data_IF_611684719124
#
_entry.id   IF_611684719124
#
_cell.length_a   1.000
_cell.length_b   1.000
_cell.length_c   1.000
_cell.angle_alpha   90.00
_cell.angle_beta   90.00
_cell.angle_gamma   90.00
#
_symmetry.space_group_name_H-M   'P 1'
#
loop_
_entity.id
_entity.type
_entity.pdbx_description
1 polymer ?
#
# COMPACT_ATOMS: atom_id res chain seq x y z
N UNK A 1 -31.75 11.95 1.18
CA UNK A 1 -31.08 10.60 1.76
C UNK A 1 -29.45 10.38 1.05
N UNK A 2 -29.03 10.43 2.30
CA UNK A 2 -27.15 9.94 2.22
C UNK A 2 -27.05 9.01 0.96
N UNK A 3 -25.77 9.53 -0.08
CA UNK A 3 -25.54 8.21 -1.10
C UNK A 3 -24.69 7.46 -0.19
N UNK A 4 -25.11 6.26 -0.80
CA UNK A 4 -24.73 4.94 -0.18
C UNK A 4 -22.24 4.83 -0.34
N UNK A 5 -21.58 4.94 0.68
CA UNK A 5 -20.58 4.91 0.34
C UNK A 5 -19.56 3.42 -0.86
N UNK A 6 -19.01 4.11 -1.60
CA UNK A 6 -18.33 3.21 -2.30
C UNK A 6 -18.26 1.78 -1.94
N UNK A 7 -18.21 1.53 -0.50
CA UNK A 7 -17.94 0.26 -0.03
C UNK A 7 -18.68 0.09 1.32
N UNK A 8 -20.04 0.43 1.11
CA UNK A 8 -21.01 0.13 2.64
C UNK A 8 -20.63 -1.40 2.59
N UNK A 9 -20.54 -1.33 4.21
CA UNK A 9 -21.07 -3.03 5.01
C UNK A 9 -19.92 -3.98 4.21
N UNK A 10 -18.63 -3.48 3.57
CA UNK A 10 -17.37 -3.86 3.37
C UNK A 10 -16.67 -3.88 4.36
N UNK A 11 -16.01 -5.05 4.30
CA UNK A 11 -14.16 -5.29 5.37
C UNK A 11 -12.91 -4.93 4.65
N UNK A 12 -12.55 -4.19 5.03
CA UNK A 12 -11.13 -4.41 4.88
C UNK A 12 -9.64 -4.09 5.90
N UNK A 13 -8.33 -4.66 5.51
CA UNK A 13 -7.49 -4.90 5.89
C UNK A 13 -6.64 -3.69 5.49
N UNK A 14 -5.94 -3.07 6.17
CA UNK A 14 -5.06 -2.26 5.17
C UNK A 14 -3.35 -2.10 6.68
N UNK A 15 -2.62 -3.07 5.84
CA UNK A 15 -1.46 -2.65 7.20
C UNK A 15 -0.28 -1.59 6.31
N UNK A 16 0.58 -1.33 6.99
CA UNK A 16 1.12 -0.08 7.13
C UNK A 16 0.26 1.41 7.22
N UNK A 17 -0.49 1.18 8.30
CA UNK A 17 -1.92 2.31 8.66
C UNK A 17 -1.60 3.28 10.29
N UNK A 18 -0.57 2.89 10.50
CA UNK A 18 -0.45 3.84 12.00
C UNK A 18 0.45 5.44 10.82
N UNK A 19 0.71 5.67 9.70
CA UNK A 19 0.87 6.59 9.43
C UNK A 19 1.00 7.03 7.47
N UNK A 20 1.16 8.55 6.95
CA UNK A 20 1.44 8.43 5.97
C UNK A 20 0.25 7.90 4.50
N UNK A 21 0.58 7.44 3.45
CA UNK A 21 -0.58 6.55 3.06
C UNK A 21 -0.89 5.87 3.04
N UNK A 22 -0.63 4.96 4.05
CA UNK A 22 -1.62 3.78 4.49
C UNK A 22 -2.83 3.76 5.58
N UNK A 23 -2.23 4.93 6.41
CA UNK A 23 -3.35 5.84 7.39
C UNK A 23 -4.02 6.99 6.26
N UNK A 24 -3.88 7.50 5.17
CA UNK A 24 -4.46 8.06 4.36
C UNK A 24 -5.60 6.66 3.70
N UNK A 25 -5.12 6.20 2.90
CA UNK A 25 -6.10 5.09 2.46
C UNK A 25 -7.01 3.77 3.55
N UNK A 26 -6.82 4.18 4.73
CA UNK A 26 -7.53 3.67 5.58
C UNK A 26 -8.39 4.48 6.27
N UNK A 27 -8.53 5.82 6.21
CA UNK A 27 -9.24 6.98 6.20
C UNK A 27 -10.41 7.02 5.37
N UNK A 28 -9.45 7.11 3.83
CA UNK A 28 -10.39 7.23 2.94
C UNK A 28 -11.17 6.04 2.87
N UNK A 29 -10.81 4.63 3.09
CA UNK A 29 -11.76 3.48 3.09
C UNK A 29 -12.95 3.70 4.13
N UNK A 30 -12.74 4.00 5.44
CA UNK A 30 -13.83 4.04 6.35
C UNK A 30 -14.92 5.52 5.97
N UNK A 31 -14.12 6.44 4.85
CA UNK A 31 -15.70 7.53 4.57
C UNK A 31 -16.00 7.55 3.70
N UNK A 32 -16.21 6.00 2.64
CA UNK A 32 -16.49 5.15 1.77
C UNK A 32 -17.28 4.17 2.47
N UNK A 33 -17.68 3.89 3.73
CA UNK A 33 -18.30 3.01 4.30
C UNK A 33 -17.74 1.89 5.15
N UNK A 34 -16.28 1.59 4.55
CA UNK A 34 -15.98 0.47 5.08
C UNK A 34 -15.61 0.49 6.59
N UNK A 35 -15.90 -0.97 6.63
CA UNK A 35 -15.15 -1.48 8.44
C UNK A 35 -13.75 -1.45 7.82
N UNK A 36 -12.55 -1.06 8.61
CA UNK A 36 -11.33 -1.34 8.55
C UNK A 36 -10.06 -2.07 9.81
N UNK A 37 -9.72 -3.04 9.71
CA UNK A 37 -8.97 -3.50 10.35
C UNK A 37 -7.26 -2.71 10.20
N UNK A 38 -6.99 -2.19 10.93
CA UNK A 38 -5.34 -1.19 10.90
C UNK A 38 -4.17 -2.41 11.66
N UNK A 39 -3.32 -2.49 10.51
CA UNK A 39 -2.37 -3.48 10.88
C UNK A 39 -1.09 -3.02 10.78
N UNK A 40 -0.53 -2.48 12.07
CA UNK A 40 0.97 -1.67 12.19
C UNK A 40 1.88 -2.28 13.31
N UNK A 41 3.51 -2.04 13.13
CA UNK A 41 3.82 -2.07 14.45
C UNK A 41 3.91 -0.56 15.12
N UNK A 42 3.68 0.29 14.86
CA UNK A 42 3.33 1.07 15.69
C UNK A 42 2.22 1.21 16.62
N UNK A 43 1.81 0.97 17.70
CA UNK A 43 0.87 0.69 18.06
C UNK A 43 0.26 1.87 18.44
N UNK A 44 0.65 3.21 18.63
CA UNK A 44 0.10 4.63 18.92
C UNK A 44 0.13 5.17 17.94
N UNK A 45 0.66 4.79 16.65
CA UNK A 45 0.17 5.85 15.33
C UNK A 45 -1.02 5.30 15.01
N UNK A 46 -0.78 4.05 15.06
CA UNK A 46 -2.43 2.65 14.47
C UNK A 46 -3.59 3.21 15.53
N UNK A 47 -3.48 3.59 16.80
CA UNK A 47 -4.56 4.16 17.71
C UNK A 47 -5.04 5.16 17.46
N UNK A 48 -4.03 6.41 16.80
CA UNK A 48 -4.02 7.57 16.49
C UNK A 48 -4.82 7.86 14.72
N UNK A 49 -4.89 6.56 14.05
CA UNK A 49 -5.90 6.29 12.87
C UNK A 49 -7.06 5.85 13.34
N UNK A 50 -7.53 4.78 14.13
CA UNK A 50 -8.60 4.66 14.45
C UNK A 50 -9.53 5.89 15.01
N UNK A 51 -8.85 6.60 16.06
CA UNK A 51 -9.50 7.24 16.53
C UNK A 51 -9.88 8.60 15.61
N UNK A 52 -9.08 9.05 14.46
CA UNK A 52 -9.66 9.57 13.30
C UNK A 52 -10.80 9.51 12.51
N UNK A 53 -10.64 7.96 12.12
CA UNK A 53 -11.55 7.59 11.71
C UNK A 53 -13.21 7.13 12.47
N UNK A 54 -12.68 7.02 13.89
CA UNK A 54 -14.37 7.11 14.89
C UNK A 54 -14.98 8.75 14.74
N UNK A 55 -13.80 9.72 15.04
CA UNK A 55 -14.13 10.90 15.06
C UNK A 55 -15.08 11.11 13.52
N UNK A 56 -14.39 10.48 12.66
CA UNK A 56 -15.30 11.04 11.27
C UNK A 56 -16.73 10.13 11.03
N UNK A 57 -17.12 9.18 11.49
CA UNK A 57 -18.10 8.63 12.26
C UNK A 57 -17.87 6.80 11.26
N UNK A 58 -16.36 6.26 11.13
CA UNK A 58 -16.61 5.79 10.25
C UNK A 58 -15.80 4.25 11.46
N UNK A 59 -15.57 3.27 11.26
CA UNK A 59 -15.38 1.96 11.97
C UNK A 59 -13.89 1.36 12.15
N UNK A 60 -13.17 1.38 12.60
CA UNK A 60 -11.91 0.93 12.79
C UNK A 60 -11.57 -0.32 13.83
N UNK A 61 -10.42 -1.45 13.66
CA UNK A 61 -10.28 -1.91 14.82
C UNK A 61 -8.84 -1.89 14.41
N UNK A 62 -8.13 -1.69 15.68
CA UNK A 62 -6.10 -1.65 15.25
C UNK A 62 -5.58 -3.18 15.56
N UNK A 63 -4.77 -4.06 15.07
CA UNK A 63 -3.76 -4.59 15.11
C UNK A 63 -2.05 -4.55 15.48
N UNK A 64 -1.64 -4.37 16.87
CA UNK A 64 -0.32 -3.77 16.65
C UNK A 64 0.48 -5.72 16.05
N UNK A 65 1.03 -5.51 15.08
CA UNK A 65 2.21 -6.72 14.45
C UNK A 65 2.96 -6.27 13.62
N UNK A 66 4.24 -7.20 14.16
CA UNK A 66 5.41 -6.82 13.00
C UNK A 66 5.73 -7.99 12.11
N UNK A 67 5.23 -7.21 10.67
CA UNK A 67 5.53 -8.14 9.31
C UNK A 67 6.63 -8.50 8.75
N UNK A 68 7.85 -8.17 9.85
CA UNK A 68 9.10 -8.23 9.46
C UNK A 68 9.59 -9.86 9.91
N UNK A 69 8.61 -10.01 11.11
CA UNK A 69 8.35 -11.36 11.85
C UNK A 69 7.39 -12.51 11.11
N UNK A 70 8.18 -13.58 10.80
CA UNK A 70 8.14 -14.36 10.09
C UNK A 70 5.97 -15.17 10.56
N UNK A 71 5.65 -15.02 12.05
CA UNK A 71 4.55 -14.85 12.13
C UNK A 71 3.53 -13.98 11.96
N UNK A 72 4.11 -12.48 11.47
CA UNK A 72 3.44 -11.39 11.44
C UNK A 72 2.05 -11.93 10.49
N UNK A 73 1.99 -12.12 9.24
CA UNK A 73 1.16 -11.97 8.70
C UNK A 73 0.07 -13.20 9.44
N UNK A 74 0.39 -14.35 9.85
CA UNK A 74 -0.70 -15.37 10.66
C UNK A 74 -1.38 -14.27 11.72
N UNK A 75 -1.26 -13.82 12.27
CA UNK A 75 -1.40 -12.89 13.23
C UNK A 75 -2.39 -12.31 12.43
N UNK A 76 -2.27 -11.43 11.63
CA UNK A 76 -3.58 -10.83 10.74
C UNK A 76 -4.79 -11.84 10.69
N UNK A 77 -4.58 -12.68 10.42
CA UNK A 77 -5.00 -13.85 9.83
C UNK A 77 -5.74 -14.59 10.67
N UNK A 78 -5.42 -14.98 11.96
CA UNK A 78 -6.19 -14.90 13.32
C UNK A 78 -6.94 -13.85 13.84
N UNK A 79 -6.91 -12.60 14.06
CA UNK A 79 -7.29 -11.65 14.36
C UNK A 79 -8.93 -11.75 13.41
N UNK A 80 -8.51 -12.12 12.25
CA UNK A 80 -10.31 -11.96 11.53
C UNK A 80 -10.95 -12.71 12.38
N UNK A 81 -10.76 -13.60 12.71
CA UNK A 81 -11.34 -15.01 13.64
C UNK A 81 -12.67 -15.44 12.20
N UNK A 82 -13.65 -15.57 12.26
CA UNK A 82 -14.86 -16.22 11.35
C UNK A 82 -15.07 -15.03 10.06
N UNK A 83 -14.56 -13.42 10.16
CA UNK A 83 -14.72 -13.02 9.13
C UNK A 83 -13.76 -12.84 8.07
N UNK A 84 -14.18 -12.47 6.73
CA UNK A 84 -13.23 -12.63 5.36
C UNK A 84 -13.58 -11.08 5.04
N UNK A 85 -12.21 -10.82 4.68
CA UNK A 85 -11.96 -9.51 3.80
C UNK A 85 -12.62 -9.21 2.94
N UNK A 86 -13.16 -8.25 2.19
CA UNK A 86 -13.69 -7.88 0.97
C UNK A 86 -12.13 -7.25 0.35
N UNK A 87 -11.70 -5.89 1.30
CA UNK A 87 -9.98 -5.89 0.43
C UNK A 87 -8.86 -5.78 1.53
N UNK A 88 -7.67 -5.87 0.27
CA UNK A 88 -6.52 -5.75 1.57
C UNK A 88 -5.95 -4.46 0.65
N UNK A 89 -4.91 -4.21 1.64
CA UNK A 89 -4.06 -2.82 1.20
C UNK A 89 -2.82 -3.65 2.11
N UNK A 90 -1.92 -3.51 1.03
CA UNK A 90 -0.07 -3.91 1.36
C UNK A 90 0.73 -2.52 1.64
N UNK A 91 0.55 -1.73 2.67
CA UNK A 91 0.95 -0.35 2.68
C UNK A 91 2.53 -0.23 3.17
N UNK A 92 2.60 -1.57 4.47
CA UNK A 92 3.29 -1.90 5.22
C UNK A 92 5.08 -1.56 4.71
N UNK A 93 5.81 -1.42 5.60
CA UNK A 93 6.85 -1.10 4.46
C UNK A 93 8.36 -0.56 5.29
N UNK A 94 9.21 -0.77 5.93
CA UNK A 94 10.27 -0.35 7.00
C UNK A 94 10.68 1.02 6.41
N UNK A 95 11.42 1.93 7.32
CA UNK A 95 11.58 2.87 6.77
C UNK A 95 12.80 2.93 6.01
N UNK A 96 12.89 3.63 5.35
CA UNK A 96 14.08 3.95 4.34
C UNK A 96 15.44 4.97 5.08
N UNK A 97 16.31 4.83 4.91
CA UNK A 97 17.64 5.68 5.42
C UNK A 97 18.36 6.05 4.49
N UNK A 98 19.06 7.03 3.85
CA UNK A 98 19.97 7.44 2.61
C UNK A 98 21.20 6.76 2.97
N UNK A 99 21.93 6.29 4.20
CA UNK A 99 22.94 5.65 4.50
C UNK A 99 23.14 4.31 4.30
N UNK A 100 21.61 3.08 3.98
CA UNK A 100 21.47 2.19 3.10
C UNK A 100 21.74 2.00 1.92
N UNK A 101 22.92 2.74 0.96
CA UNK A 101 23.28 2.33 -0.06
C UNK A 101 23.63 1.68 -0.29
N UNK A 102 24.12 1.03 -1.94
CA UNK A 102 24.45 -0.23 -2.72
C UNK A 102 25.70 -0.50 -1.76
N UNK A 103 26.83 -0.01 -1.21
CA UNK A 103 27.96 -0.49 -0.67
C UNK A 103 28.04 -0.20 1.00
N UNK A 104 27.20 -0.09 1.52
CA UNK A 104 27.00 0.10 3.05
C UNK A 104 25.53 -0.57 3.74
N UNK A 105 24.29 -0.98 2.43
CA UNK A 105 23.44 -1.70 3.60
C UNK A 105 23.62 -3.06 4.13
N UNK A 106 23.00 -3.53 5.48
CA UNK A 106 23.41 -4.75 5.91
C UNK A 106 22.26 -5.69 5.33
N UNK A 107 22.78 -6.88 5.79
CA UNK A 107 21.99 -7.72 5.82
C UNK A 107 20.43 -7.71 5.90
N UNK A 108 20.87 -7.72 7.77
CA UNK A 108 19.05 -7.08 8.47
C UNK A 108 18.64 -6.72 7.73
N UNK A 109 19.36 -5.80 7.45
CA UNK A 109 18.79 -3.91 6.71
C UNK A 109 17.33 -4.41 5.53
N UNK A 110 18.07 -5.53 4.45
CA UNK A 110 17.78 -6.32 3.44
C UNK A 110 16.72 -6.91 3.94
N UNK A 111 17.39 -7.88 4.63
CA UNK A 111 16.06 -8.88 5.00
C UNK A 111 14.57 -8.23 5.66
N UNK A 112 15.13 -7.44 6.41
CA UNK A 112 13.85 -6.75 6.96
C UNK A 112 12.82 -6.22 5.75
N UNK A 113 13.44 -5.92 4.96
CA UNK A 113 13.12 -4.81 3.98
C UNK A 113 12.29 -5.74 3.28
N UNK A 114 13.01 -7.12 2.84
CA UNK A 114 12.25 -8.01 2.02
C UNK A 114 11.44 -9.18 2.96
N UNK A 115 11.47 -9.26 3.97
CA UNK A 115 10.46 -9.96 4.59
C UNK A 115 8.86 -8.50 4.75
N UNK A 116 9.33 -7.75 4.78
CA UNK A 116 7.88 -7.32 4.94
C UNK A 116 7.73 -6.51 4.13
N UNK A 117 8.24 -5.90 3.07
CA UNK A 117 7.58 -5.79 1.77
C UNK A 117 7.06 -6.95 0.58
N UNK A 118 7.74 -8.14 0.29
CA UNK A 118 7.62 -8.99 -0.57
C UNK A 118 7.03 -10.21 0.37
N UNK A 119 7.59 -10.94 0.96
CA UNK A 119 7.38 -11.86 1.85
C UNK A 119 5.89 -12.48 2.21
N UNK A 120 5.73 -10.86 3.36
CA UNK A 120 4.55 -10.94 4.17
C UNK A 120 3.63 -10.71 3.59
N UNK A 121 3.52 -9.72 2.59
CA UNK A 121 2.55 -9.19 1.39
C UNK A 121 2.50 -10.15 0.54
N UNK A 122 2.78 -11.02 -0.33
CA UNK A 122 2.56 -12.20 -1.12
C UNK A 122 1.96 -13.42 0.10
N UNK A 123 2.54 -13.75 1.24
CA UNK A 123 1.57 -14.96 2.08
C UNK A 123 0.71 -14.42 2.56
N UNK A 124 0.08 -12.83 3.18
CA UNK A 124 -1.26 -12.51 3.49
C UNK A 124 -2.05 -11.74 2.33
N UNK A 125 -1.64 -11.81 0.99
CA UNK A 125 -2.38 -11.70 0.37
C UNK A 125 -2.80 -12.99 0.18
N UNK A 126 -2.35 -13.77 -0.29
CA UNK A 126 -2.86 -15.46 -0.29
C UNK A 126 -3.73 -15.92 0.77
N UNK A 127 -3.32 -15.76 1.92
CA UNK A 127 -3.95 -16.13 2.31
C UNK A 127 -5.62 -15.39 2.81
N UNK A 128 -5.51 -14.23 2.78
CA UNK A 128 -6.43 -13.44 2.41
C UNK A 128 -7.30 -13.92 1.22
N UNK A 129 -7.21 -14.64 -0.32
CA UNK A 129 -7.55 -14.34 -1.21
C UNK A 129 -8.37 -15.65 -1.16
N UNK A 130 -7.43 -16.72 -0.06
CA UNK A 130 -8.14 -18.46 0.19
C UNK A 130 -9.28 -18.10 0.89
N UNK A 131 -9.69 -17.43 2.06
CA UNK A 131 -10.72 -16.75 2.54
C UNK A 131 -11.54 -16.38 1.72
N UNK A 132 -11.26 -15.37 0.88
CA UNK A 132 -12.22 -14.77 -0.44
C UNK A 132 -12.38 -16.06 -1.33
N UNK A 133 -12.23 -16.34 -1.89
CA UNK A 133 -12.49 -17.78 -2.52
C UNK A 133 -13.42 -18.27 -1.47
N UNK A 134 -13.21 -19.09 -0.40
CA UNK A 134 -14.03 -19.72 0.06
C UNK A 134 -15.49 -19.15 0.77
N UNK A 135 -15.71 -18.27 0.88
CA UNK A 135 -16.65 -17.39 0.89
C UNK A 135 -17.38 -16.62 -0.46
N UNK A 136 -16.52 -16.80 -1.76
CA UNK A 136 -17.33 -16.94 -2.93
C UNK A 136 -17.17 -15.22 -3.06
N UNK A 137 -16.51 -14.55 -2.10
CA UNK A 137 -16.30 -12.88 -2.61
C UNK A 137 -15.32 -12.86 -3.50
N UNK A 138 -15.69 -11.54 -4.87
CA UNK A 138 -15.04 -11.25 -5.55
C UNK A 138 -14.17 -9.98 -4.82
N UNK A 139 -13.15 -10.40 -4.17
CA UNK A 139 -12.42 -9.28 -3.33
C UNK A 139 -11.54 -8.80 -4.24
N UNK A 140 -10.79 -7.56 -3.46
CA UNK A 140 -9.50 -6.78 -4.50
C UNK A 140 -8.27 -6.53 -3.55
N UNK A 141 -7.41 -6.80 -4.23
CA UNK A 141 -6.00 -6.35 -3.45
C UNK A 141 -4.95 -5.36 -3.67
N UNK A 142 -4.68 -4.43 -2.90
CA UNK A 142 -3.72 -3.50 -3.83
C UNK A 142 -2.34 -3.44 -2.92
N UNK A 143 -1.49 -3.43 -3.86
CA UNK A 143 -0.14 -3.22 -2.83
C UNK A 143 0.08 -1.86 -3.52
N UNK A 144 1.05 -1.39 -2.72
CA UNK A 144 2.09 0.06 -2.64
C UNK A 144 3.32 -0.36 -2.90
N UNK A 145 3.86 -0.54 -3.97
CA UNK A 145 5.11 -0.33 -4.49
C UNK A 145 5.84 0.67 -4.05
N UNK A 146 6.21 1.47 -5.43
CA UNK A 146 6.96 2.57 -5.83
C UNK A 146 7.27 2.81 -6.83
N UNK A 147 7.72 4.28 -7.63
CA UNK A 147 8.33 4.02 -9.24
C UNK A 147 9.68 3.87 -8.70
N UNK A 148 10.39 3.67 -7.82
CA UNK A 148 11.72 3.25 -7.61
C UNK A 148 11.67 1.18 -7.62
N UNK A 149 10.33 0.89 -8.03
CA UNK A 149 10.42 -0.32 -8.26
C UNK A 149 11.31 -0.54 -10.08
N UNK A 150 11.59 0.71 -11.09
CA UNK A 150 12.18 0.90 -12.23
C UNK A 150 12.98 1.58 -11.88
N UNK A 151 13.14 2.72 -11.20
CA UNK A 151 13.90 3.98 -11.12
C UNK A 151 14.86 3.91 -9.91
N UNK A 152 16.06 3.54 -10.37
CA UNK A 152 16.94 3.41 -9.17
C UNK A 152 17.60 5.04 -8.40
N UNK A 153 17.48 4.67 -7.06
CA UNK A 153 18.00 5.66 -6.34
C UNK A 153 19.06 5.45 -5.23
N UNK A 154 19.99 4.19 -5.81
CA UNK A 154 20.90 4.26 -4.80
C UNK A 154 20.58 2.95 -3.62
N UNK A 155 19.09 2.49 -3.51
CA UNK A 155 18.52 2.06 -2.32
C UNK A 155 18.07 0.66 -2.65
N UNK A 156 19.15 -0.32 -2.58
CA UNK A 156 19.03 -1.66 -3.50
C UNK A 156 17.71 -2.57 -2.87
N UNK A 157 17.84 -2.84 -1.20
CA UNK A 157 16.97 -2.85 -0.70
C UNK A 157 15.98 -2.48 -0.86
N UNK A 158 15.62 -1.22 -0.75
CA UNK A 158 13.85 -1.08 -0.72
C UNK A 158 13.53 -1.21 -2.43
N UNK A 159 14.23 -0.92 -3.65
CA UNK A 159 13.97 -1.01 -4.92
C UNK A 159 13.90 -2.19 -5.31
N UNK A 160 14.32 -3.42 -5.21
CA UNK A 160 14.72 -4.69 -5.22
C UNK A 160 13.31 -5.12 -4.56
N UNK A 161 12.90 -5.09 -3.49
CA UNK A 161 11.74 -5.17 -3.04
C UNK A 161 10.35 -4.40 -3.71
N UNK A 162 10.33 -3.69 -3.90
CA UNK A 162 9.53 -2.86 -4.60
C UNK A 162 9.14 -3.28 -5.97
N UNK A 163 10.09 -4.09 -6.75
CA UNK A 163 10.51 -4.93 -7.88
C UNK A 163 9.86 -5.89 -7.79
N UNK A 164 10.19 -6.56 -6.85
CA UNK A 164 9.50 -7.98 -6.38
C UNK A 164 7.77 -7.87 -5.95
N UNK A 165 7.72 -6.85 -5.46
CA UNK A 165 5.75 -6.86 -5.60
C UNK A 165 5.63 -6.08 -6.73
N UNK A 166 5.75 -5.57 -7.61
CA UNK A 166 5.34 -5.46 -8.95
C UNK A 166 4.98 -7.01 -9.75
N UNK A 167 6.38 -7.75 -9.30
CA UNK A 167 6.02 -9.05 -10.05
C UNK A 167 4.73 -10.32 -9.43
N UNK A 168 5.27 -9.76 -7.90
CA UNK A 168 4.19 -10.30 -7.33
C UNK A 168 2.78 -10.24 -7.26
N UNK A 169 1.92 -8.79 -7.33
CA UNK A 169 0.79 -8.64 -8.03
C UNK A 169 0.30 -8.97 -9.61
N UNK A 170 1.55 -9.19 -10.54
CA UNK A 170 1.00 -10.11 -11.74
C UNK A 170 0.76 -11.40 -11.07
N UNK A 171 1.48 -12.33 -10.57
CA UNK A 171 1.19 -13.65 -10.41
C UNK A 171 -0.30 -13.68 -9.80
N UNK A 172 -0.42 -12.59 -8.82
CA UNK A 172 -1.34 -13.37 -8.05
C UNK A 172 -2.95 -12.88 -9.21
N UNK A 173 -2.55 -11.61 -9.58
CA UNK A 173 -3.63 -11.59 -10.73
C UNK A 173 -3.81 -12.27 -11.60
N UNK A 174 -2.67 -13.23 -12.11
CA UNK A 174 -3.40 -14.26 -13.10
C UNK A 174 -3.42 -15.47 -12.04
N UNK A 175 -3.10 -15.76 -10.97
CA UNK A 175 -4.01 -16.73 -10.24
C UNK A 175 -5.19 -16.57 -9.96
N UNK A 176 -5.61 -15.38 -9.90
CA UNK A 176 -6.72 -15.15 -9.13
C UNK A 176 -7.90 -14.50 -9.57
N UNK A 177 -7.26 -13.98 -10.84
CA UNK A 177 -8.18 -13.50 -11.78
C UNK A 177 -9.65 -14.51 -12.29
N UNK A 178 -9.14 -16.03 -12.29
CA UNK A 178 -10.39 -16.85 -12.68
C UNK A 178 -11.57 -17.12 -11.62
N UNK A 179 -11.27 -16.15 -10.12
CA UNK A 179 -11.98 -16.69 -8.71
C UNK A 179 -11.96 -15.10 -8.82
N UNK A 180 -12.97 -14.33 -9.62
CA UNK A 180 -12.93 -12.95 -9.82
C UNK A 180 -12.24 -12.14 -8.97
N UNK A 181 -10.85 -12.61 -8.18
CA UNK A 181 -10.25 -11.77 -7.17
C UNK A 181 -9.49 -10.85 -8.20
N UNK A 182 -9.66 -9.19 -8.19
CA UNK A 182 -8.55 -8.17 -8.72
C UNK A 182 -6.92 -7.81 -7.70
N UNK A 183 -6.22 -8.05 -7.99
CA UNK A 183 -4.82 -7.47 -7.82
C UNK A 183 -4.39 -6.93 -8.76
N UNK A 184 -3.98 -5.67 -7.65
CA UNK A 184 -3.54 -4.17 -8.59
C UNK A 184 -2.15 -3.53 -7.43
N UNK A 185 -1.31 -2.75 -8.38
CA UNK A 185 -0.45 -1.98 -7.28
C UNK A 185 -0.47 -0.36 -7.89
N UNK A 186 -0.18 0.34 -6.90
CA UNK A 186 -0.11 1.77 -6.82
C UNK A 186 1.07 1.95 -6.43
N UNK A 187 2.11 2.91 -7.42
CA UNK A 187 3.52 3.21 -7.52
C UNK A 187 3.49 4.66 -7.19
N UNK A 188 3.75 5.17 -5.93
CA UNK A 188 4.01 6.71 -5.77
C UNK A 188 5.07 7.13 -5.79
N UNK A 189 5.48 8.33 -6.51
CA UNK A 189 6.41 9.43 -6.23
C UNK A 189 7.07 10.01 -4.80
N UNK A 190 7.63 11.20 -5.32
CA UNK A 190 7.80 11.65 -4.08
C UNK A 190 6.79 12.50 -3.16
N UNK A 191 6.34 11.47 -1.88
CA UNK A 191 5.29 11.35 -0.81
C UNK A 191 6.04 11.88 0.05
N UNK A 192 5.83 12.90 0.76
CA UNK A 192 6.75 13.04 2.40
C UNK A 192 6.29 12.10 3.23
N UNK A 193 7.59 11.72 4.44
CA UNK A 193 7.12 10.78 5.60
C UNK A 193 7.21 9.83 4.79
N UNK A 194 7.29 8.65 6.12
CA UNK A 194 8.27 7.31 6.11
C UNK A 194 9.89 7.12 5.76
N UNK A 195 10.38 8.47 6.46
CA UNK A 195 11.73 8.55 6.41
C UNK A 195 12.17 9.12 5.21
N UNK A 196 11.04 9.73 4.29
CA UNK A 196 11.81 10.67 3.50
C UNK A 196 11.36 12.36 3.31
N UNK A 197 12.68 12.11 3.56
CA UNK A 197 12.60 14.06 4.11
C UNK A 197 13.02 15.15 2.89
N UNK A 198 11.26 15.33 2.39
CA UNK A 198 11.43 16.48 1.10
C UNK A 198 12.18 17.57 1.18
N UNK A 199 12.20 18.32 2.13
CA UNK A 199 13.19 19.58 2.20
C UNK A 199 14.44 19.30 2.04
N UNK A 200 15.04 18.45 2.01
CA UNK A 200 16.85 17.89 1.66
C UNK A 200 16.88 17.54 -0.16
N UNK A 201 15.78 18.22 -0.26
CA UNK A 201 16.01 17.88 -2.00
C UNK A 201 15.59 18.99 -2.58
N UNK A 202 16.13 19.49 -3.54
CA UNK A 202 15.61 20.99 -4.54
C UNK A 202 14.58 19.91 -5.92
N UNK A 203 12.97 20.42 -5.53
CA UNK A 203 12.44 19.74 -6.19
C UNK A 203 12.14 20.66 -7.67
N UNK A 204 12.06 21.72 -8.08
CA UNK A 204 12.16 22.91 -8.69
C UNK A 204 12.34 22.26 -10.17
N UNK A 205 11.19 22.38 -11.47
CA UNK A 205 11.03 21.79 -12.39
C UNK A 205 11.16 20.34 -12.66
N UNK A 206 11.49 19.84 -11.33
CA UNK A 206 11.70 17.94 -11.70
C UNK A 206 10.29 17.00 -11.25
N UNK A 207 8.99 17.38 -11.00
CA UNK A 207 7.73 17.28 -11.36
C UNK A 207 6.91 17.76 -12.02
N UNK A 208 6.26 17.26 -13.11
CA UNK A 208 6.00 18.10 -14.29
C UNK A 208 4.45 18.70 -13.64
N UNK A 209 3.60 18.50 -12.45
CA UNK A 209 2.66 19.12 -11.60
C UNK A 209 3.04 19.94 -10.66
N UNK A 210 4.24 20.11 -11.04
CA UNK A 210 4.99 21.50 -9.65
C UNK A 210 4.67 21.28 -8.51
N UNK A 211 3.94 20.06 -7.80
CA UNK A 211 3.72 19.79 -6.22
C UNK A 211 4.75 18.12 -5.74
N UNK A 212 4.80 18.39 -5.12
CA UNK A 212 4.89 16.70 -4.07
C UNK A 212 3.98 16.49 -3.89
N UNK A 213 3.41 14.74 -3.91
CA UNK A 213 2.31 14.38 -3.85
C UNK A 213 2.13 14.10 -2.92
N UNK A 214 0.43 13.77 -1.88
CA UNK A 214 -0.11 13.49 -0.58
C UNK A 214 -0.25 12.34 -0.32
N UNK A 215 -0.33 11.81 0.95
CA UNK A 215 -1.45 10.63 1.38
C UNK A 215 -2.34 10.49 0.28
N UNK A 216 -3.55 11.54 0.07
CA UNK A 216 -4.66 11.45 -0.20
C UNK A 216 -4.81 11.17 -1.65
N UNK A 217 -3.45 12.09 -2.87
CA UNK A 217 -3.19 12.22 -3.79
C UNK A 217 -3.15 10.11 -4.12
N UNK A 218 -2.77 9.41 -3.37
CA UNK A 218 -2.31 8.15 -3.20
C UNK A 218 -3.53 7.31 -3.02
N UNK A 219 -4.01 7.71 -1.98
CA UNK A 219 -5.67 6.98 -1.20
C UNK A 219 -6.79 7.35 -2.69
N UNK A 220 -7.05 8.10 -3.20
CA UNK A 220 -7.83 8.81 -4.14
C UNK A 220 -7.73 7.59 -5.37
N UNK A 221 -6.53 7.29 -5.89
CA UNK A 221 -6.21 6.25 -6.84
C UNK A 221 -6.40 4.71 -6.23
N UNK A 222 -5.94 4.64 -4.47
CA UNK A 222 -6.16 3.41 -4.39
C UNK A 222 -7.56 3.34 -4.50
N UNK A 223 -8.74 3.99 -3.82
CA UNK A 223 -9.80 4.05 -3.86
C UNK A 223 -10.09 3.54 -5.43
N UNK A 224 -10.21 4.38 -6.30
CA UNK A 224 -10.24 3.92 -7.21
C UNK A 224 -10.52 2.07 -8.11
N UNK A 225 -8.92 2.13 -7.58
CA UNK A 225 -8.47 0.60 -8.11
C UNK A 225 -9.54 -0.74 -7.43
N UNK A 226 -9.89 -0.35 -5.56
CA UNK A 226 -10.77 -0.90 -5.33
C UNK A 226 -11.80 -1.07 -5.94
N UNK A 227 -12.63 0.23 -5.99
CA UNK A 227 -13.89 0.13 -6.60
C UNK A 227 -13.93 -0.91 -8.29
N UNK A 228 -15.32 -1.60 -8.18
CA UNK A 228 -15.59 -2.27 -8.60
C UNK A 228 -16.23 -0.97 -9.99
N UNK A 229 -16.98 -0.26 -9.58
CA UNK A 229 -17.62 0.77 -10.71
C UNK A 229 -16.42 1.57 -11.47
N UNK A 230 -15.34 1.67 -10.99
CA UNK A 230 -14.33 2.81 -11.53
C UNK A 230 -13.45 1.35 -12.33
N UNK A 231 -13.14 0.07 -11.87
CA UNK A 231 -12.01 -0.11 -12.25
C UNK A 231 -11.95 -1.84 -12.09
N UNK A 232 -13.62 -2.23 -12.39
CA UNK A 232 -14.06 -3.85 -12.46
C UNK A 232 -13.25 -4.50 -13.51
N UNK A 233 -12.63 -4.01 -14.42
CA UNK A 233 -12.24 -4.96 -15.72
C UNK A 233 -10.54 -4.61 -15.36
N UNK A 234 -9.52 -3.73 -14.42
CA UNK A 234 -8.11 -4.13 -14.24
C UNK A 234 -7.74 -4.76 -13.15
N UNK A 235 -6.70 -5.34 -13.57
CA UNK A 235 -5.98 -6.65 -13.13
C UNK A 235 -4.83 -6.34 -12.95
N UNK A 236 -3.67 -6.77 -12.40
CA UNK A 236 -2.17 -7.18 -12.91
C UNK A 236 -1.49 -6.20 -13.01
N UNK A 237 -2.15 -4.73 -13.01
CA UNK A 237 -1.32 -3.49 -12.96
C UNK A 237 -0.62 -2.56 -12.54
N UNK A 238 0.19 -2.07 -12.74
CA UNK A 238 0.98 -1.17 -11.49
C UNK A 238 0.57 0.18 -11.79
N UNK A 239 -0.33 1.39 -11.42
CA UNK A 239 -0.56 2.56 -11.54
C UNK A 239 0.70 3.45 -10.75
N UNK A 240 0.98 4.06 -11.40
CA UNK A 240 2.07 5.57 -11.44
C UNK A 240 1.10 6.52 -10.73
N UNK A 241 1.83 6.99 -9.78
CA UNK A 241 0.94 8.44 -8.59
C UNK A 241 2.40 9.39 -8.43
N UNK A 242 2.62 10.20 -9.41
CA UNK A 242 4.20 10.34 -9.06
C UNK A 242 4.10 12.03 -9.64
N UNK A 243 2.72 12.79 -10.18
CA UNK A 243 3.01 13.95 -10.74
C UNK A 243 3.84 13.56 -11.90
N UNK A 244 4.11 12.97 -12.60
CA UNK A 244 5.16 12.81 -13.92
C UNK A 244 6.44 12.56 -13.37
N UNK A 245 6.58 12.44 -12.31
CA UNK A 245 8.47 12.27 -11.56
C UNK A 245 9.00 11.71 -12.15
N UNK A 246 8.24 10.22 -12.50
CA UNK A 246 9.25 9.35 -13.68
C UNK A 246 9.44 9.68 -15.05
N UNK A 247 8.95 10.78 -15.76
CA UNK A 247 8.92 11.14 -16.38
C UNK A 247 10.14 12.05 -17.03
N UNK A 248 10.74 12.32 -16.06
CA UNK A 248 11.91 13.27 -15.81
C UNK A 248 13.21 12.55 -16.98
N UNK A 249 13.67 13.58 -17.62
CA UNK A 249 14.71 13.20 -18.22
C UNK A 249 15.64 14.33 -18.01
N UNK A 250 16.47 13.82 -17.68
CA UNK A 250 18.00 14.93 -17.00
C UNK A 250 18.38 15.45 -18.45
N UNK A 251 18.14 15.69 -19.56
CA UNK A 251 18.12 16.22 -20.73
C UNK A 251 17.51 17.12 -20.89
N UNK A 252 17.53 18.53 -20.07
CA UNK A 252 16.91 19.79 -20.37
C UNK A 252 17.35 20.29 -21.69
N UNK A 253 16.03 20.68 -22.64
CA UNK A 253 16.62 21.47 -23.64
C UNK A 253 17.44 22.81 -23.14
N UNK A 254 18.07 23.04 -23.48
CA UNK A 254 19.12 24.61 -23.54
C UNK A 254 18.00 25.63 -23.34
N UNK A 255 18.46 26.54 -22.54
CA UNK A 255 16.77 27.33 -22.75
C UNK A 255 17.60 28.57 -23.16
#
# INVERSE_FOLDING_TARGET
>A
MATAGLFDGEFAIVTGSASNIGRGVACALAREGASVLLADINAEGNAATAASIAAAGGSAETLTVDLSARDGWPQIIAALGTRTPHMLVHAASPARREADHALAVTEDTWDGMVDTNVRSGFFLARAVAERMTAASIKGRIAFVTSLHAHTPRNLPHYAASKAGQTMVVKELARALGPKGIRVNAIAPGAIPGGGFNAGAYDWGGKIPLGRLGTADDIAAMTMALLSDRFSGYVTGTTVEVDGGLALFNWISPAG
#
